data_IF_516146422613
#
_entry.id   IF_516146422613
#
_cell.length_a   1.000
_cell.length_b   1.000
_cell.length_c   1.000
_cell.angle_alpha   90.00
_cell.angle_beta   90.00
_cell.angle_gamma   90.00
#
_symmetry.space_group_name_H-M   'P 1'
#
loop_
_entity.id
_entity.type
_entity.pdbx_description
1 polymer ?
#
# COMPACT_ATOMS: atom_id res chain seq x y z
N UNK A 1 34.92 -3.73 10.98
CA UNK A 1 34.53 -3.04 9.76
C UNK A 1 33.92 -1.77 9.90
N UNK A 2 34.03 -0.66 9.74
CA UNK A 2 33.86 0.35 9.71
C UNK A 2 32.54 1.15 8.76
N UNK A 3 31.46 0.74 9.76
CA UNK A 3 30.38 1.42 9.36
C UNK A 3 30.26 2.74 8.48
N UNK A 4 30.67 3.76 8.38
CA UNK A 4 31.05 4.78 7.99
C UNK A 4 32.53 5.05 6.98
N UNK A 5 32.73 3.95 6.67
CA UNK A 5 33.90 3.77 5.62
C UNK A 5 33.23 4.17 4.44
N UNK A 6 33.55 4.93 3.21
CA UNK A 6 33.39 5.63 1.90
C UNK A 6 33.33 4.48 0.79
N UNK A 7 33.39 4.24 -0.03
CA UNK A 7 33.95 2.90 -1.16
C UNK A 7 33.80 3.80 -2.19
N UNK A 8 33.66 5.16 -2.24
CA UNK A 8 33.90 5.98 -3.62
C UNK A 8 34.50 7.18 -3.00
N UNK A 9 34.94 8.11 -3.91
CA UNK A 9 35.14 9.48 -4.07
C UNK A 9 34.49 9.98 -5.19
N UNK A 10 33.25 9.66 -5.46
CA UNK A 10 32.70 10.07 -6.33
C UNK A 10 31.82 11.31 -5.74
N UNK A 11 31.40 12.11 -6.83
CA UNK A 11 30.13 13.27 -6.38
C UNK A 11 29.24 13.00 -5.70
N UNK A 12 28.85 11.92 -5.65
CA UNK A 12 27.34 11.12 -5.09
C UNK A 12 27.93 10.36 -4.15
N UNK A 13 28.90 10.13 -3.92
CA UNK A 13 29.63 8.74 -2.66
C UNK A 13 28.90 9.56 -0.78
N UNK A 14 28.26 8.20 -0.83
CA UNK A 14 27.91 8.00 1.19
C UNK A 14 28.73 6.53 0.98
N UNK A 15 28.25 7.01 2.49
CA UNK A 15 29.14 5.82 3.72
C UNK A 15 28.15 4.60 3.11
N UNK A 16 28.37 3.65 3.50
CA UNK A 16 27.93 1.74 3.18
C UNK A 16 26.84 1.87 4.26
N UNK A 17 26.79 2.20 5.23
CA UNK A 17 25.61 1.75 6.38
C UNK A 17 24.97 3.13 6.60
N UNK A 18 24.74 4.31 5.74
CA UNK A 18 23.91 5.50 5.89
C UNK A 18 22.76 5.42 5.38
N UNK A 19 21.71 5.62 6.48
CA UNK A 19 20.35 5.40 6.01
C UNK A 19 19.93 6.46 4.93
N UNK A 20 19.08 5.95 4.31
CA UNK A 20 18.38 7.15 3.25
C UNK A 20 16.95 7.65 4.55
N UNK A 21 16.89 9.17 3.90
CA UNK A 21 16.09 9.85 4.83
C UNK A 21 14.81 9.16 5.12
N UNK A 22 14.04 8.26 5.23
CA UNK A 22 12.69 7.84 5.01
C UNK A 22 12.92 6.41 5.77
N UNK A 23 14.05 5.49 5.83
CA UNK A 23 14.20 4.34 6.52
C UNK A 23 15.59 4.31 7.54
N UNK A 24 15.65 5.63 8.14
CA UNK A 24 16.79 6.34 9.50
C UNK A 24 15.67 4.96 10.52
N UNK A 25 16.57 5.10 11.75
CA UNK A 25 15.65 4.88 13.17
C UNK A 25 14.83 5.71 13.43
N UNK A 26 13.85 5.62 14.22
CA UNK A 26 13.07 6.54 14.07
C UNK A 26 11.71 6.68 13.64
N UNK A 27 10.19 7.08 14.29
CA UNK A 27 8.83 6.76 14.17
C UNK A 27 8.44 7.46 12.71
N UNK A 28 8.20 7.30 11.98
CA UNK A 28 7.71 7.99 10.18
C UNK A 28 7.30 9.20 10.75
N UNK A 29 7.54 10.64 10.30
CA UNK A 29 6.93 11.20 10.63
C UNK A 29 5.44 11.93 10.06
N UNK A 30 4.52 11.15 10.74
CA UNK A 30 3.12 11.26 9.84
C UNK A 30 2.19 12.40 10.26
N UNK A 31 2.84 13.56 10.35
CA UNK A 31 2.18 14.50 10.83
C UNK A 31 1.86 15.56 9.44
N UNK A 32 2.06 14.87 8.27
CA UNK A 32 1.23 15.31 6.87
C UNK A 32 -0.30 15.76 6.76
N UNK A 33 -0.55 16.31 6.23
CA UNK A 33 -1.53 17.54 5.93
C UNK A 33 -2.69 16.38 5.87
N UNK A 34 -3.58 16.80 6.70
CA UNK A 34 -5.34 16.26 6.23
C UNK A 34 -5.64 16.40 4.83
N UNK A 35 -5.92 14.97 4.23
CA UNK A 35 -6.17 15.34 3.07
C UNK A 35 -8.11 15.95 2.69
N UNK A 36 -8.14 17.15 2.45
CA UNK A 36 -9.66 17.61 2.19
C UNK A 36 -10.32 16.75 1.44
N UNK A 37 -11.51 16.34 1.71
CA UNK A 37 -12.58 15.38 0.67
C UNK A 37 -13.63 15.85 0.61
N UNK A 38 -14.05 15.96 -0.17
CA UNK A 38 -15.88 16.76 -1.00
C UNK A 38 -16.68 15.96 -0.39
N UNK A 39 -17.83 16.49 0.00
CA UNK A 39 -19.33 15.79 0.36
C UNK A 39 -19.74 14.50 -0.53
N UNK A 40 -18.99 15.01 -1.96
CA UNK A 40 -19.36 14.30 -3.37
C UNK A 40 -18.98 12.80 -3.40
N UNK A 41 -17.32 13.35 -2.86
CA UNK A 41 -15.91 11.89 -2.97
C UNK A 41 -16.30 11.47 -1.61
N UNK A 42 -16.76 11.69 -0.66
CA UNK A 42 -17.54 10.71 0.59
C UNK A 42 -18.28 10.18 0.01
N UNK A 43 -19.42 10.66 -0.20
CA UNK A 43 -20.56 9.94 -0.66
C UNK A 43 -20.27 8.65 -1.21
N UNK A 44 -19.53 8.75 -2.47
CA UNK A 44 -18.67 7.82 -3.09
C UNK A 44 -18.13 6.84 -2.86
N UNK A 45 -17.12 7.31 -1.74
CA UNK A 45 -16.74 6.09 -1.29
C UNK A 45 -17.49 5.54 0.02
N UNK A 46 -18.40 6.17 0.15
CA UNK A 46 -19.34 5.73 0.98
C UNK A 46 -20.25 3.98 0.58
N UNK A 47 -20.72 4.51 -1.32
CA UNK A 47 -21.29 3.79 -1.47
C UNK A 47 -20.20 2.64 -2.24
N UNK A 48 -18.95 2.59 -2.31
CA UNK A 48 -18.14 2.22 -2.62
C UNK A 48 -17.81 0.66 -1.76
N UNK A 49 -17.85 1.20 -0.36
CA UNK A 49 -17.47 0.67 0.79
C UNK A 49 -18.94 -0.17 1.51
N UNK A 50 -20.45 0.37 0.78
CA UNK A 50 -21.31 -0.45 1.26
C UNK A 50 -21.64 -1.79 1.22
N UNK A 51 -21.81 -2.59 2.17
CA UNK A 51 -21.80 -3.95 2.25
C UNK A 51 -22.64 -4.75 1.94
N UNK A 52 -23.93 -4.38 0.51
CA UNK A 52 -24.89 -4.78 0.22
C UNK A 52 -24.03 -5.16 -1.37
N UNK A 53 -23.39 -4.66 -1.71
CA UNK A 53 -22.25 -4.81 -2.67
C UNK A 53 -21.39 -5.78 -2.44
N UNK A 54 -21.10 -5.85 -1.38
CA UNK A 54 -19.68 -6.87 -0.72
C UNK A 54 -20.71 -8.04 -0.97
N UNK A 55 -22.17 -8.11 -0.56
CA UNK A 55 -23.15 -9.29 0.01
C UNK A 55 -23.25 -9.65 -1.54
N UNK A 56 -23.87 -9.11 -2.41
CA UNK A 56 -23.88 -9.32 -3.88
C UNK A 56 -22.74 -10.39 -4.61
N UNK A 57 -21.45 -9.67 -4.15
CA UNK A 57 -20.34 -10.22 -4.82
C UNK A 57 -20.02 -11.61 -4.65
N UNK A 58 -20.13 -11.89 -3.18
CA UNK A 58 -19.62 -12.89 -1.97
C UNK A 58 -21.04 -14.52 -2.53
N UNK A 59 -21.95 -13.78 -3.13
CA UNK A 59 -23.37 -14.70 -3.23
C UNK A 59 -22.49 -15.23 -4.71
N UNK A 60 -22.61 -14.12 -6.06
CA UNK A 60 -22.22 -14.34 -6.59
C UNK A 60 -20.79 -15.26 -6.63
N UNK A 61 -19.66 -14.97 -6.27
CA UNK A 61 -18.40 -15.53 -6.17
C UNK A 61 -19.00 -17.30 -5.39
N UNK A 62 -19.49 -17.82 -4.32
CA UNK A 62 -20.14 -18.85 -4.00
C UNK A 62 -20.84 -19.73 -5.09
N UNK A 63 -21.95 -18.93 -6.08
CA UNK A 63 -22.46 -19.80 -7.06
C UNK A 63 -21.13 -20.55 -7.97
N UNK A 64 -20.13 -19.25 -8.54
CA UNK A 64 -19.23 -19.83 -9.25
C UNK A 64 -18.58 -20.84 -8.97
N UNK A 65 -18.33 -20.93 -7.23
CA UNK A 65 -17.30 -22.04 -6.43
C UNK A 65 -18.52 -23.02 -6.36
N UNK A 66 -19.29 -23.65 -5.95
CA UNK A 66 -20.56 -24.38 -6.37
C UNK A 66 -20.83 -24.94 -7.79
N UNK A 67 -20.67 -24.10 -8.79
CA UNK A 67 -20.74 -24.85 -10.51
C UNK A 67 -18.74 -25.84 -10.90
N UNK A 68 -19.33 -27.10 -10.79
CA UNK A 68 -17.87 -27.68 -11.41
C UNK A 68 -16.67 -26.88 -12.24
N UNK A 69 -16.07 -26.52 -12.03
CA UNK A 69 -14.51 -25.74 -12.00
C UNK A 69 -14.28 -27.25 -13.64
N UNK A 70 -14.68 -27.08 -14.98
CA UNK A 70 -14.06 -27.33 -15.67
C UNK A 70 -12.72 -27.37 -15.71
N UNK A 71 -12.01 -28.20 -15.45
CA UNK A 71 -10.84 -28.30 -15.36
C UNK A 71 -10.16 -27.95 -17.23
N UNK A 72 -9.45 -27.33 -17.31
CA UNK A 72 -9.04 -26.67 -18.39
C UNK A 72 -7.70 -28.37 -18.80
N UNK A 73 -7.97 -28.57 -19.87
CA UNK A 73 -7.30 -29.69 -20.58
C UNK A 73 -5.88 -30.30 -20.32
#
# INVERSE_FOLDING_TARGET
MDRQAKISTGMNDRPRDETIAESGPGIPDDSGRMVEVTDEEAQRIKSSLSRDRLDDLKDELDEQTDLPQRGAP
#
